data_IF_209824218115
#
_entry.id   IF_209824218115
#
_cell.length_a   1.000
_cell.length_b   1.000
_cell.length_c   1.000
_cell.angle_alpha   90.00
_cell.angle_beta   90.00
_cell.angle_gamma   90.00
#
_symmetry.space_group_name_H-M   'P 1'
#
loop_
_entity.id
_entity.type
_entity.pdbx_description
1 polymer ?
#
# COMPACT_ATOMS: atom_id res chain seq x y z
N UNK A 1 18.89 -2.02 3.06
CA UNK A 1 18.59 -0.55 3.01
C UNK A 1 17.16 -0.25 4.34
N UNK A 2 16.35 -1.29 4.72
CA UNK A 2 15.55 -0.96 5.69
C UNK A 2 15.98 -0.55 7.15
N UNK A 3 17.11 -1.12 7.41
CA UNK A 3 17.79 -1.10 8.76
C UNK A 3 18.92 -0.24 8.91
N UNK A 4 19.09 0.84 7.81
CA UNK A 4 19.88 1.72 7.61
C UNK A 4 19.93 2.26 9.06
N UNK A 5 21.49 2.85 10.18
CA UNK A 5 21.15 3.54 11.14
C UNK A 5 20.95 5.03 10.70
N UNK A 6 19.35 5.13 11.89
CA UNK A 6 19.24 6.85 11.52
C UNK A 6 18.20 6.55 10.35
N UNK A 7 17.75 5.51 9.97
CA UNK A 7 16.81 5.78 8.92
C UNK A 7 16.84 6.52 7.27
N UNK A 8 15.87 5.95 6.59
CA UNK A 8 15.86 6.81 5.37
C UNK A 8 14.27 8.00 4.94
N UNK A 9 14.83 8.95 4.33
CA UNK A 9 13.65 9.81 4.25
C UNK A 9 14.19 10.20 2.31
N UNK A 10 12.67 9.91 2.16
CA UNK A 10 12.43 10.11 0.46
C UNK A 10 11.05 11.18 0.73
N UNK A 11 11.68 12.07 -0.40
CA UNK A 11 10.81 12.50 -1.52
C UNK A 11 10.16 12.23 -2.93
N UNK A 12 9.41 12.29 -3.37
CA UNK A 12 8.99 11.73 -4.33
C UNK A 12 7.72 12.66 -4.86
N UNK A 13 7.34 12.13 -6.25
CA UNK A 13 5.90 13.08 -6.76
C UNK A 13 5.57 11.40 -7.95
N UNK A 14 4.21 11.54 -7.22
CA UNK A 14 3.15 10.49 -8.33
C UNK A 14 2.65 10.95 -9.31
N UNK A 15 3.22 10.55 -10.81
CA UNK A 15 1.98 11.34 -11.89
C UNK A 15 1.33 10.07 -12.91
N UNK A 16 0.22 10.16 -12.89
CA UNK A 16 -0.71 9.10 -13.18
C UNK A 16 -1.03 9.64 -14.60
N UNK A 17 -0.81 8.75 -15.70
CA UNK A 17 -1.70 8.31 -16.87
C UNK A 17 -2.51 7.42 -17.30
N UNK A 18 -3.85 8.03 -17.82
CA UNK A 18 -5.34 6.91 -17.71
C UNK A 18 -5.59 7.36 -18.85
N UNK A 19 -6.94 6.06 -19.36
CA UNK A 19 -7.69 6.74 -20.32
C UNK A 19 -8.48 7.72 -19.86
N UNK A 20 -8.71 9.01 -21.10
CA UNK A 20 -9.60 10.10 -20.00
C UNK A 20 -11.10 9.50 -20.72
N UNK A 21 -11.49 8.43 -21.42
CA UNK A 21 -12.89 7.67 -21.50
C UNK A 21 -13.35 7.37 -20.28
N UNK A 22 -12.30 6.75 -19.32
CA UNK A 22 -13.04 6.30 -17.61
C UNK A 22 -11.92 6.32 -17.10
N UNK A 23 -11.78 7.49 -16.41
CA UNK A 23 -10.86 7.67 -15.23
C UNK A 23 -11.30 7.39 -13.67
N UNK A 24 -10.90 6.49 -13.68
CA UNK A 24 -11.27 5.78 -11.96
C UNK A 24 -11.02 7.13 -11.24
N UNK A 25 -10.04 7.78 -10.71
CA UNK A 25 -9.43 8.46 -10.13
C UNK A 25 -8.31 9.36 -11.14
N UNK A 26 -7.67 10.61 -10.95
CA UNK A 26 -6.20 10.80 -11.55
C UNK A 26 -5.89 12.00 -11.14
N UNK A 27 -4.76 12.45 -11.00
CA UNK A 27 -3.90 13.46 -10.46
C UNK A 27 -3.69 14.22 -11.21
N UNK A 28 -4.32 15.11 -11.75
CA UNK A 28 -4.04 16.45 -13.41
C UNK A 28 -2.74 17.04 -12.94
N UNK A 29 -2.39 17.32 -11.33
CA UNK A 29 -0.98 18.18 -11.01
C UNK A 29 -0.27 17.08 -10.41
N UNK A 30 -0.32 15.67 -10.93
CA UNK A 30 0.82 14.85 -9.98
C UNK A 30 0.21 14.94 -8.12
N UNK A 31 1.14 14.21 -7.68
CA UNK A 31 0.84 13.86 -6.21
C UNK A 31 2.29 14.31 -5.40
N UNK A 32 2.25 14.91 -4.62
CA UNK A 32 3.84 14.92 -3.90
C UNK A 32 3.50 14.22 -3.14
N UNK A 33 4.67 13.48 -1.97
CA UNK A 33 4.54 12.55 -0.97
C UNK A 33 5.62 12.71 -0.45
N UNK A 34 5.96 11.69 0.68
CA UNK A 34 7.29 11.82 1.67
C UNK A 34 7.06 10.18 2.47
N UNK A 35 7.99 9.78 2.21
CA UNK A 35 8.36 8.64 3.10
C UNK A 35 9.40 8.53 3.99
N UNK A 36 9.21 8.77 5.13
CA UNK A 36 10.14 8.13 6.59
C UNK A 36 9.87 6.56 6.98
N UNK A 37 11.26 6.13 6.93
CA UNK A 37 11.63 5.03 7.40
C UNK A 37 12.68 5.18 8.73
N UNK A 38 12.13 4.52 9.61
CA UNK A 38 13.09 4.10 10.90
C UNK A 38 12.40 2.80 11.27
N UNK A 39 13.58 1.92 10.89
CA UNK A 39 12.76 0.36 11.13
C UNK A 39 12.37 0.38 12.68
N UNK A 40 11.17 -0.49 13.09
CA UNK A 40 10.65 -1.17 12.47
C UNK A 40 9.66 -0.30 12.22
N UNK A 41 9.05 0.85 11.81
CA UNK A 41 8.32 2.04 11.59
C UNK A 41 8.88 2.62 10.45
N UNK A 42 7.46 2.88 9.78
CA UNK A 42 7.22 3.91 8.35
C UNK A 42 5.93 4.46 8.27
N UNK A 43 6.57 6.00 8.01
CA UNK A 43 4.82 6.62 7.70
C UNK A 43 5.38 7.21 6.21
N UNK A 44 3.90 7.54 5.77
CA UNK A 44 4.03 8.21 4.15
C UNK A 44 2.99 9.06 4.34
N UNK A 45 3.09 10.52 3.88
CA UNK A 45 2.64 11.42 3.48
C UNK A 45 2.03 11.50 2.19
N UNK A 46 1.06 12.17 1.77
CA UNK A 46 0.30 12.21 0.42
C UNK A 46 0.19 13.28 0.29
N UNK A 47 0.02 14.57 -0.91
CA UNK A 47 -0.95 15.88 -1.15
C UNK A 47 -1.07 15.68 -2.74
N UNK A 48 -2.33 16.18 -2.99
CA UNK A 48 -2.66 16.09 -4.42
C UNK A 48 -3.82 16.31 -4.81
N UNK A 49 -4.23 16.88 -5.77
CA UNK A 49 -5.29 17.27 -6.28
C UNK A 49 -5.93 16.07 -6.43
N UNK A 50 -7.21 15.27 -6.34
CA UNK A 50 -7.88 14.35 -7.35
C UNK A 50 -9.18 15.12 -7.82
N UNK A 51 -8.92 14.46 -9.24
CA UNK A 51 -9.63 14.35 -9.85
C UNK A 51 -10.57 12.81 -9.98
N UNK A 52 -11.83 12.72 -10.65
CA UNK A 52 -12.73 11.64 -11.33
C UNK A 52 -13.12 10.68 -10.53
N UNK A 53 -13.56 11.72 -9.32
CA UNK A 53 -14.67 11.25 -7.91
C UNK A 53 -15.39 11.19 -8.49
N UNK A 54 -16.82 10.37 -8.73
CA UNK A 54 -18.14 10.81 -8.85
C UNK A 54 -18.92 10.91 -7.57
N UNK A 55 -19.77 11.64 -7.13
CA UNK A 55 -20.10 11.92 -5.80
C UNK A 55 -21.54 12.03 -6.90
N UNK A 56 -22.81 10.73 -6.06
CA UNK A 56 -23.63 10.91 -6.11
C UNK A 56 -24.75 11.36 -5.34
N UNK A 57 -26.18 12.44 -6.12
CA UNK A 57 -26.52 13.32 -5.00
C UNK A 57 -27.64 12.07 -4.59
N UNK A 58 -28.37 12.46 -3.72
CA UNK A 58 -29.76 11.80 -3.40
C UNK A 58 -30.58 11.31 -4.71
N UNK A 59 -30.69 11.26 -5.72
CA UNK A 59 -31.43 10.92 -6.85
C UNK A 59 -30.68 10.69 -7.76
N UNK A 60 -29.18 10.37 -7.04
CA UNK A 60 -28.40 8.63 -8.09
C UNK A 60 -27.80 9.70 -9.45
N UNK A 61 -28.06 10.99 -9.63
CA UNK A 61 -27.19 11.72 -10.79
C UNK A 61 -25.23 12.18 -9.86
N UNK A 62 -24.86 11.48 -10.70
CA UNK A 62 -23.25 11.94 -10.96
C UNK A 62 -22.77 12.92 -11.39
N UNK A 63 -22.18 13.33 -9.92
CA UNK A 63 -20.80 14.95 -10.38
C UNK A 63 -19.68 14.32 -10.33
N UNK A 64 -18.96 14.75 -11.80
CA UNK A 64 -17.47 14.85 -10.93
C UNK A 64 -16.67 15.54 -9.93
N UNK A 65 -16.24 15.62 -9.15
CA UNK A 65 -15.79 16.73 -8.43
C UNK A 65 -14.00 16.92 -8.58
N UNK A 66 -13.58 17.91 -8.14
CA UNK A 66 -12.02 17.82 -7.91
C UNK A 66 -12.00 17.94 -6.23
N UNK A 67 -11.09 17.29 -5.46
CA UNK A 67 -10.73 17.23 -4.04
C UNK A 67 -9.62 17.57 -3.59
N UNK A 68 -8.87 18.40 -2.67
CA UNK A 68 -7.76 18.12 -2.01
C UNK A 68 -7.24 16.86 -1.53
N UNK A 69 -6.79 15.81 -1.93
CA UNK A 69 -6.37 14.12 -1.73
C UNK A 69 -5.13 14.92 -0.45
N UNK A 70 -5.39 14.29 0.94
CA UNK A 70 -4.61 14.46 1.45
C UNK A 70 -4.17 13.22 2.89
N UNK A 71 -3.88 11.99 2.56
CA UNK A 71 -3.22 11.38 3.64
C UNK A 71 -2.01 11.11 4.02
N UNK A 72 -2.39 10.92 5.50
CA UNK A 72 -0.64 10.32 6.22
C UNK A 72 -1.22 9.20 7.14
N UNK A 73 -0.22 8.07 6.57
CA UNK A 73 -0.45 7.01 7.43
C UNK A 73 1.31 6.16 7.96
N UNK A 74 1.16 5.35 8.31
CA UNK A 74 2.20 4.71 9.06
C UNK A 74 1.67 3.68 9.38
N UNK A 75 2.96 2.31 9.14
CA UNK A 75 3.14 1.18 9.16
C UNK A 75 3.91 0.66 10.20
N UNK A 76 3.74 -0.31 11.09
CA UNK A 76 4.88 -0.80 11.90
C UNK A 76 4.88 -2.42 11.76
N UNK A 77 6.26 -2.56 10.84
CA UNK A 77 6.50 -4.25 10.47
C UNK A 77 6.66 -4.93 11.27
N UNK A 78 7.02 -5.06 12.54
CA UNK A 78 6.57 -6.11 13.55
C UNK A 78 5.32 -6.65 14.13
N UNK A 79 4.35 -5.25 14.16
CA UNK A 79 3.29 -5.42 14.32
C UNK A 79 1.96 -5.54 13.27
N UNK A 80 2.68 -5.64 12.25
CA UNK A 80 1.83 -5.72 11.25
C UNK A 80 0.20 -4.80 10.97
N UNK A 81 0.59 -3.97 11.81
CA UNK A 81 -0.12 -2.55 12.25
C UNK A 81 -0.17 -1.28 11.32
N UNK A 82 -1.36 -0.54 10.95
CA UNK A 82 -1.26 0.71 10.00
C UNK A 82 -2.31 1.44 10.76
N UNK A 83 -1.76 2.76 10.37
CA UNK A 83 -2.55 3.92 11.17
C UNK A 83 -2.59 4.65 10.19
N UNK A 84 -3.80 5.06 9.51
CA UNK A 84 -3.83 6.25 8.43
C UNK A 84 -5.45 7.24 9.06
N UNK A 85 -4.97 8.43 8.55
CA UNK A 85 -5.40 9.55 8.44
C UNK A 85 -6.22 10.07 7.06
N UNK A 86 -7.63 9.68 7.16
CA UNK A 86 -8.14 10.23 6.11
C UNK A 86 -8.99 11.62 5.88
N UNK A 87 -8.26 12.80 5.25
CA UNK A 87 -9.43 13.84 4.95
C UNK A 87 -9.29 14.54 6.13
N UNK A 88 -7.93 14.36 7.12
CA UNK A 88 -8.10 15.62 8.79
C UNK A 88 -9.20 14.53 9.34
N UNK A 89 -10.17 13.73 9.08
CA UNK A 89 -11.25 13.79 9.66
C UNK A 89 -11.69 12.68 10.81
N UNK A 90 -11.21 11.32 10.17
CA UNK A 90 -10.78 10.00 10.30
C UNK A 90 -9.75 9.38 10.38
N UNK A 91 -9.65 8.40 11.70
CA UNK A 91 -8.51 7.61 11.90
C UNK A 91 -8.95 5.92 11.52
N UNK A 92 -8.09 5.29 11.07
CA UNK A 92 -8.66 3.72 10.61
C UNK A 92 -7.19 3.29 11.13
N UNK A 93 -7.35 2.08 11.85
CA UNK A 93 -6.55 1.22 12.32
C UNK A 93 -6.89 0.05 11.83
N UNK A 94 -5.86 -0.80 11.14
CA UNK A 94 -5.50 -1.97 10.48
C UNK A 94 -5.10 -2.99 10.65
N UNK A 95 -5.12 -3.68 10.43
CA UNK A 95 -4.02 -5.28 11.24
C UNK A 95 -3.46 -5.73 9.74
N UNK A 96 -3.09 -4.82 8.90
CA UNK A 96 -2.94 -5.01 7.19
C UNK A 96 -1.92 -3.99 6.94
N UNK A 97 -1.08 -3.50 5.93
CA UNK A 97 -0.55 -2.63 5.12
C UNK A 97 -2.10 -1.57 4.85
N UNK A 98 -2.21 -0.62 5.08
CA UNK A 98 -3.38 0.49 4.24
C UNK A 98 -2.97 0.35 2.82
N UNK A 99 -3.99 0.78 1.74
CA UNK A 99 -3.87 0.86 0.50
C UNK A 99 -2.95 2.18 0.45
N UNK A 100 -3.04 3.10 1.06
CA UNK A 100 -2.59 4.47 0.88
C UNK A 100 -0.97 3.69 1.12
N UNK A 101 -1.01 3.16 2.55
CA UNK A 101 0.87 3.17 2.60
C UNK A 101 1.49 1.92 1.18
N UNK A 102 0.71 0.77 0.90
CA UNK A 102 0.80 -0.24 -0.42
C UNK A 102 0.71 -0.04 -1.82
N UNK A 103 -0.80 0.36 -2.31
CA UNK A 103 -0.81 0.21 -3.64
C UNK A 103 -0.51 1.68 -4.47
N UNK A 104 -1.03 2.93 -3.94
CA UNK A 104 -0.69 4.06 -4.99
C UNK A 104 0.32 4.63 -4.80
N UNK A 105 1.75 4.32 -3.46
CA UNK A 105 2.46 5.76 -3.49
C UNK A 105 3.72 5.14 -2.81
N UNK A 106 3.83 4.33 -2.33
CA UNK A 106 5.03 3.31 -1.85
C UNK A 106 6.05 3.40 -3.10
N UNK A 107 7.09 3.68 -2.58
CA UNK A 107 8.23 3.75 -4.01
C UNK A 107 8.71 1.94 -4.52
N UNK A 108 8.83 1.31 -2.82
CA UNK A 108 8.98 0.16 -2.36
C UNK A 108 7.82 -0.88 -2.47
N UNK A 109 7.15 -0.93 -2.69
CA UNK A 109 5.79 -1.46 -2.45
C UNK A 109 5.87 -2.38 -3.56
N UNK A 110 6.18 -2.72 -4.66
CA UNK A 110 6.35 -3.65 -5.29
C UNK A 110 7.96 -4.31 -4.99
N UNK A 111 8.66 -3.39 -4.73
CA UNK A 111 10.30 -3.84 -4.36
C UNK A 111 10.59 -5.11 -2.80
N UNK A 112 9.73 -5.37 -2.06
CA UNK A 112 9.29 -5.54 -1.22
C UNK A 112 8.41 -6.52 -0.80
N UNK A 113 7.26 -6.40 -1.52
CA UNK A 113 5.82 -6.74 -1.00
C UNK A 113 5.37 -7.79 -2.63
N UNK A 114 4.92 -9.08 -2.09
CA UNK A 114 4.26 -9.85 -2.87
C UNK A 114 2.72 -9.02 -2.85
N UNK A 115 2.17 -8.09 -3.77
CA UNK A 115 1.28 -7.17 -3.44
C UNK A 115 -0.07 -8.10 -4.32
N UNK A 116 -0.73 -9.25 -3.66
CA UNK A 116 -2.07 -9.68 -3.61
C UNK A 116 -3.26 -8.95 -3.02
N UNK A 117 -3.86 -8.15 -4.23
CA UNK A 117 -5.01 -7.60 -3.14
C UNK A 117 -6.24 -8.58 -2.52
N UNK A 118 -6.46 -8.46 -0.98
CA UNK A 118 -6.96 -10.07 -0.50
C UNK A 118 -8.29 -9.22 -0.72
N UNK A 119 -8.68 -8.09 -1.46
CA UNK A 119 -9.95 -7.63 -2.40
C UNK A 119 -10.75 -8.77 -3.05
N UNK A 120 -10.07 -9.90 -3.82
CA UNK A 120 -10.23 -10.58 -4.43
C UNK A 120 -10.30 -12.01 -4.00
N UNK A 121 -9.90 -12.03 -2.56
CA UNK A 121 -10.06 -13.39 -1.85
C UNK A 121 -10.56 -13.16 -0.65
N UNK A 122 -12.11 -12.55 -0.64
CA UNK A 122 -12.82 -12.54 0.44
C UNK A 122 -12.87 -13.08 1.77
N UNK A 123 -12.64 -14.53 1.24
CA UNK A 123 -12.41 -15.53 2.06
C UNK A 123 -11.56 -16.05 2.73
N UNK A 124 -10.31 -15.70 2.19
CA UNK A 124 -9.05 -16.54 2.39
C UNK A 124 -8.59 -15.62 3.78
N UNK A 125 -7.91 -16.53 4.56
CA UNK A 125 -7.15 -16.05 5.87
C UNK A 125 -6.04 -14.72 5.02
N UNK A 126 -5.59 -14.12 5.95
CA UNK A 126 -4.96 -13.07 5.96
C UNK A 126 -3.73 -13.73 5.70
N UNK A 127 -2.65 -13.72 4.65
CA UNK A 127 -1.44 -14.68 4.67
C UNK A 127 -0.43 -13.78 4.89
N UNK A 128 0.42 -13.76 5.88
CA UNK A 128 2.11 -13.00 5.67
C UNK A 128 2.82 -13.32 4.84
N UNK A 129 2.43 -13.72 3.99
CA UNK A 129 3.80 -14.25 2.89
C UNK A 129 3.38 -13.06 2.00
N UNK A 130 3.07 -11.46 2.19
CA UNK A 130 2.55 -10.30 1.24
C UNK A 130 3.99 -9.49 1.46
N UNK A 131 5.10 -10.05 2.46
CA UNK A 131 6.68 -9.43 2.53
C UNK A 131 7.27 -10.29 1.53
N UNK A 132 7.81 -10.09 0.86
CA UNK A 132 9.13 -11.11 -0.38
C UNK A 132 9.98 -11.69 0.90
N UNK A 133 10.61 -11.27 1.77
CA UNK A 133 11.45 -12.34 2.51
C UNK A 133 10.73 -13.61 3.40
N UNK A 134 9.27 -12.97 3.57
CA UNK A 134 9.03 -14.31 4.17
C UNK A 134 8.78 -15.37 3.08
N UNK A 135 8.19 -15.00 1.24
CA UNK A 135 7.67 -15.74 0.57
C UNK A 135 8.84 -16.09 0.23
N UNK A 136 9.91 -15.66 0.22
CA UNK A 136 11.07 -16.42 -0.32
C UNK A 136 11.86 -17.40 0.72
N UNK A 137 11.55 -16.79 1.64
CA UNK A 137 11.75 -18.12 3.16
C UNK A 137 11.18 -19.21 3.00
N UNK A 138 9.57 -19.39 2.44
CA UNK A 138 8.69 -20.15 2.19
C UNK A 138 8.68 -20.87 0.93
N UNK A 139 9.93 -20.66 0.38
CA UNK A 139 10.17 -21.65 -1.06
C UNK A 139 9.46 -21.40 -1.76
N UNK A 140 8.35 -19.82 -2.49
CA UNK A 140 7.20 -20.25 -2.96
C UNK A 140 8.18 -19.30 -4.36
N UNK A 141 9.15 -19.03 -4.62
CA UNK A 141 9.83 -18.73 -5.66
C UNK A 141 10.91 -19.86 -5.91
N UNK A 142 11.01 -19.96 -7.37
CA UNK A 142 12.19 -20.72 -8.22
C UNK A 142 12.94 -19.85 -8.82
N UNK A 143 14.26 -20.42 -8.91
CA UNK A 143 15.49 -18.94 -9.23
C UNK A 143 15.47 -19.47 -10.85
N UNK A 144 15.44 -18.85 -12.10
CA UNK A 144 15.01 -19.30 -13.18
C UNK A 144 16.23 -18.98 -14.17
N UNK A 145 17.46 -18.45 -13.51
CA UNK A 145 18.57 -18.02 -14.00
C UNK A 145 19.24 -16.74 -14.42
N UNK A 146 19.62 -16.17 -15.26
CA UNK A 146 20.18 -14.94 -15.59
C UNK A 146 19.66 -14.27 -16.17
N UNK A 147 19.28 -13.13 -16.58
CA UNK A 147 18.64 -12.22 -17.34
C UNK A 147 19.34 -10.84 -17.00
N UNK A 148 19.65 -10.21 -18.77
CA UNK A 148 20.27 -8.66 -18.98
C UNK A 148 18.32 -8.08 -18.69
N UNK A 149 18.46 -6.83 -17.82
CA UNK A 149 17.72 -5.73 -17.68
C UNK A 149 18.35 -4.54 -17.93
N UNK A 150 18.35 -3.47 -18.70
CA UNK A 150 18.75 -2.36 -18.94
C UNK A 150 20.45 -1.76 -18.62
N UNK A 151 20.97 -3.04 -19.41
CA UNK A 151 22.84 -3.65 -18.62
C UNK A 151 22.90 -3.87 -17.56
N UNK A 152 22.14 -4.33 -16.82
CA UNK A 152 22.30 -4.87 -15.93
C UNK A 152 21.81 -6.64 -15.47
N UNK A 153 23.19 -6.99 -14.88
CA UNK A 153 22.48 -8.93 -15.15
C UNK A 153 22.03 -9.06 -13.76
N UNK A 154 20.57 -9.17 -13.70
CA UNK A 154 19.75 -9.56 -12.80
C UNK A 154 19.73 -11.50 -12.73
N UNK A 155 19.61 -11.42 -11.55
CA UNK A 155 18.79 -13.03 -11.23
C UNK A 155 17.85 -13.04 -11.35
N UNK A 156 16.90 -13.84 -11.92
CA UNK A 156 15.19 -13.91 -11.88
C UNK A 156 14.69 -15.02 -11.52
N UNK A 157 13.58 -14.66 -10.60
CA UNK A 157 13.39 -15.45 -9.55
C UNK A 157 11.54 -15.59 -9.90
N UNK A 158 10.41 -16.94 -9.92
CA UNK A 158 9.28 -16.66 -9.88
C UNK A 158 8.45 -17.51 -9.35
N UNK A 159 7.45 -16.69 -8.67
CA UNK A 159 6.07 -17.62 -8.73
C UNK A 159 5.40 -18.11 -9.58
N UNK A 160 6.01 -19.53 -9.95
CA UNK A 160 5.43 -20.04 -11.71
C UNK A 160 3.97 -19.54 -12.08
N UNK A 161 4.30 -18.75 -12.71
CA UNK A 161 3.09 -18.59 -13.68
C UNK A 161 2.14 -17.29 -12.73
N UNK A 162 2.88 -16.41 -11.87
CA UNK A 162 2.20 -15.80 -10.53
C UNK A 162 3.20 -14.62 -10.94
N UNK A 163 4.57 -14.45 -10.23
CA UNK A 163 5.18 -13.57 -10.10
C UNK A 163 6.43 -13.47 -10.66
N UNK A 164 6.98 -12.84 -11.35
CA UNK A 164 8.09 -12.74 -12.04
C UNK A 164 9.31 -11.36 -11.38
N UNK A 165 10.07 -11.94 -10.98
CA UNK A 165 11.38 -10.75 -10.29
C UNK A 165 12.77 -10.24 -11.24
N UNK A 166 12.69 -9.59 -11.70
CA UNK A 166 14.06 -9.32 -11.36
C UNK A 166 15.31 -8.55 -10.66
N UNK A 167 16.27 -9.07 -9.98
CA UNK A 167 17.02 -8.46 -8.58
C UNK A 167 18.32 -8.82 -9.31
N UNK A 168 19.16 -7.23 -9.04
CA UNK A 168 20.29 -6.95 -9.15
C UNK A 168 21.32 -6.72 -8.39
N UNK A 169 21.88 -8.11 -8.34
CA UNK A 169 22.88 -8.10 -6.82
C UNK A 169 23.98 -7.24 -6.86
N UNK A 170 24.42 -6.57 -8.10
CA UNK A 170 25.10 -5.54 -7.96
C UNK A 170 24.50 -3.79 -7.46
N UNK A 171 23.52 -4.15 -7.51
CA UNK A 171 22.59 -3.21 -6.61
C UNK A 171 22.40 -3.52 -5.05
N UNK A 172 23.03 -4.19 -4.82
CA UNK A 172 22.65 -4.75 -3.58
C UNK A 172 20.93 -5.47 -3.23
N UNK A 173 21.21 -6.42 -4.30
CA UNK A 173 19.51 -6.82 -4.67
C UNK A 173 18.20 -6.24 -4.49
N UNK A 174 18.57 -4.75 -5.33
CA UNK A 174 17.74 -3.80 -6.03
C UNK A 174 16.55 -4.59 -6.65
N UNK A 175 15.10 -4.41 -6.75
CA UNK A 175 14.40 -4.98 -7.76
C UNK A 175 14.28 -3.98 -8.84
N UNK A 176 14.87 -4.09 -10.16
CA UNK A 176 15.05 -3.46 -11.00
C UNK A 176 13.42 -4.30 -12.16
N UNK A 177 12.73 -5.19 -11.83
CA UNK A 177 11.38 -5.08 -13.00
C UNK A 177 10.46 -6.52 -12.19
N UNK A 178 9.19 -6.10 -12.09
CA UNK A 178 8.49 -7.25 -11.87
C UNK A 178 7.38 -7.61 -12.88
N UNK A 179 6.57 -8.38 -12.87
CA UNK A 179 5.70 -8.62 -13.77
C UNK A 179 4.70 -9.98 -12.84
N UNK A 180 3.34 -9.18 -12.62
CA UNK A 180 2.42 -9.53 -11.89
C UNK A 180 1.57 -10.28 -12.73
N UNK A 181 0.93 -11.66 -12.86
CA UNK A 181 -0.57 -11.99 -13.42
C UNK A 181 -1.53 -12.09 -12.54
N UNK A 182 -2.68 -12.05 -13.00
CA UNK A 182 -4.00 -12.39 -12.41
C UNK A 182 -4.29 -13.70 -11.93
N UNK A 183 -3.43 -14.70 -12.38
CA UNK A 183 -3.00 -16.28 -11.39
C UNK A 183 -2.25 -16.81 -12.43
N UNK A 184 -2.00 -18.27 -11.97
CA UNK A 184 -1.04 -18.98 -13.00
C UNK A 184 -1.53 -18.55 -14.64
N UNK A 185 -1.03 -18.83 -15.21
CA UNK A 185 -0.85 -18.78 -16.57
C UNK A 185 -2.17 -17.60 -17.38
N UNK A 186 -2.46 -16.63 -16.58
CA UNK A 186 -3.50 -15.61 -16.32
C UNK A 186 -2.54 -14.18 -17.22
N UNK A 187 -3.47 -13.30 -17.92
CA UNK A 187 -2.89 -12.49 -18.39
C UNK A 187 -2.02 -11.68 -17.26
N UNK A 188 -0.85 -10.70 -17.79
CA UNK A 188 -0.51 -9.54 -17.10
C UNK A 188 -1.39 -8.89 -16.55
N UNK A 189 -1.37 -9.09 -14.99
CA UNK A 189 -2.46 -7.81 -14.24
C UNK A 189 -1.21 -6.28 -13.82
N UNK A 190 0.36 -6.60 -13.77
CA UNK A 190 1.05 -5.29 -13.37
C UNK A 190 2.29 -5.43 -14.08
N UNK A 191 3.08 -4.78 -14.51
CA UNK A 191 4.39 -4.56 -14.50
C UNK A 191 4.65 -3.43 -13.92
N UNK A 192 5.69 -3.67 -13.86
CA UNK A 192 6.71 -2.63 -12.20
C UNK A 192 8.68 -2.58 -12.95
N UNK A 193 8.40 -1.13 -13.44
CA UNK A 193 10.33 -1.44 -14.06
C UNK A 193 10.75 -0.21 -13.04
N UNK A 194 11.75 -0.30 -12.68
CA UNK A 194 12.66 0.80 -11.81
C UNK A 194 14.00 0.80 -12.53
N UNK A 195 14.11 2.42 -12.30
CA UNK A 195 15.48 2.63 -13.52
C UNK A 195 16.46 4.11 -12.38
N UNK A 196 17.11 4.56 -13.30
CA UNK A 196 18.24 5.42 -12.39
C UNK A 196 18.70 5.62 -11.26
N UNK A 197 18.91 4.04 -10.49
CA UNK A 197 19.16 3.96 -8.96
C UNK A 197 20.64 4.58 -8.99
N UNK A 198 20.03 5.18 -7.49
CA UNK A 198 21.16 5.85 -6.99
C UNK A 198 21.96 5.03 -5.77
N UNK A 199 23.08 5.29 -5.66
CA UNK A 199 23.23 4.98 -4.60
C UNK A 199 23.68 5.78 -3.10
N UNK A 200 22.97 5.59 -2.06
CA UNK A 200 22.98 6.44 -1.01
C UNK A 200 24.43 6.32 -0.09
N UNK A 201 24.61 4.96 0.16
CA UNK A 201 25.40 4.39 1.08
C UNK A 201 25.95 3.25 0.34
N UNK A 202 27.13 2.21 0.69
CA UNK A 202 27.50 1.29 0.20
C UNK A 202 26.42 0.53 0.61
N UNK A 203 26.24 -0.53 -0.79
CA UNK A 203 24.78 -1.43 -0.98
C UNK A 203 23.85 -1.04 -0.30
N UNK A 204 23.52 -0.11 -0.11
CA UNK A 204 22.07 0.81 -0.10
C UNK A 204 21.88 1.62 -1.57
N UNK A 205 21.11 1.01 -2.53
CA UNK A 205 20.74 1.54 -3.51
C UNK A 205 18.91 1.74 -3.60
N UNK A 206 18.55 2.96 -4.13
CA UNK A 206 16.85 3.17 -4.35
C UNK A 206 16.92 3.69 -6.14
N UNK A 207 15.66 3.04 -6.30
CA UNK A 207 15.55 3.78 -7.84
C UNK A 207 15.12 5.59 -7.81
N UNK A 208 15.20 6.28 -8.54
CA UNK A 208 15.26 7.74 -8.59
C UNK A 208 13.77 7.50 -9.66
N UNK A 209 13.64 7.04 -10.70
CA UNK A 209 12.21 6.48 -11.56
C UNK A 209 11.75 5.01 -11.06
N UNK A 210 10.49 5.04 -11.14
CA UNK A 210 9.39 3.93 -11.43
C UNK A 210 8.25 4.04 -12.18
N UNK A 211 8.18 3.18 -13.22
CA UNK A 211 6.91 3.12 -14.33
C UNK A 211 6.13 1.64 -13.50
N UNK A 212 4.97 1.51 -13.28
CA UNK A 212 4.15 0.50 -12.54
C UNK A 212 2.80 0.83 -13.54
N UNK A 213 2.51 -0.14 -14.05
CA UNK A 213 1.27 -0.35 -15.44
C UNK A 213 0.45 -1.44 -15.08
N UNK A 214 -0.95 -0.77 -14.58
CA UNK A 214 -1.76 -1.91 -14.44
C UNK A 214 -2.79 -1.99 -15.02
N UNK A 215 -3.32 -3.42 -15.66
CA UNK A 215 -3.88 -3.72 -16.64
C UNK A 215 -5.17 -4.31 -16.99
N UNK A 216 -6.09 -4.68 -17.48
CA UNK A 216 -7.48 -4.55 -17.62
C UNK A 216 -7.89 -6.34 -17.39
N UNK A 217 -8.05 -6.86 -16.45
CA UNK A 217 -8.50 -8.30 -15.90
C UNK A 217 -9.20 -9.00 -17.00
N UNK A 218 -9.96 -8.26 -17.77
CA UNK A 218 -11.10 -8.81 -18.69
C UNK A 218 -10.68 -8.23 -20.02
N UNK A 219 -9.73 -7.49 -20.59
CA UNK A 219 -9.13 -7.19 -22.26
C UNK A 219 -7.76 -7.41 -21.68
N UNK A 220 -7.32 -8.78 -22.09
CA UNK A 220 -6.18 -8.58 -22.09
C UNK A 220 -4.96 -7.56 -23.04
N UNK A 221 -4.25 -7.07 -21.87
CA UNK A 221 -3.01 -6.15 -22.68
C UNK A 221 -3.59 -4.49 -22.72
N UNK A 222 -5.09 -4.50 -21.98
CA UNK A 222 -5.19 -3.53 -21.91
C UNK A 222 -4.85 -2.27 -20.92
N UNK A 223 -3.90 -1.34 -21.34
CA UNK A 223 -3.66 -0.50 -19.87
C UNK A 223 -4.81 0.24 -19.25
N UNK A 224 -4.75 0.32 -17.96
CA UNK A 224 -6.15 0.46 -17.33
C UNK A 224 -5.63 2.06 -16.70
N UNK A 225 -3.99 2.20 -16.08
CA UNK A 225 -3.53 3.17 -15.63
C UNK A 225 -1.89 2.87 -15.44
N UNK A 226 -1.03 4.11 -15.99
CA UNK A 226 0.05 4.27 -15.86
C UNK A 226 0.56 4.98 -14.36
N UNK A 227 1.11 4.76 -13.36
CA UNK A 227 2.07 5.13 -12.51
C UNK A 227 3.25 5.99 -12.93
N UNK A 228 3.65 6.93 -12.79
CA UNK A 228 5.30 7.60 -12.62
C UNK A 228 5.64 7.64 -11.37
N UNK A 229 6.65 7.14 -10.67
CA UNK A 229 6.74 7.73 -9.15
C UNK A 229 8.91 8.43 -9.58
N UNK A 230 8.69 9.58 -9.26
CA UNK A 230 10.05 9.91 -9.14
C UNK A 230 10.46 10.76 -7.86
N UNK A 231 11.41 9.81 -7.85
CA UNK A 231 11.88 10.52 -6.32
C UNK A 231 12.36 11.70 -6.60
N UNK A 232 12.46 12.71 -5.81
CA UNK A 232 12.87 14.10 -6.07
C UNK A 232 14.11 14.24 -4.94
N UNK A 233 13.87 13.61 -4.10
CA UNK A 233 15.23 13.47 -2.59
C UNK A 233 15.19 12.51 -2.35
N UNK A 234 16.32 11.82 -1.39
CA UNK A 234 16.88 10.77 -0.38
C UNK A 234 18.07 11.27 0.33
N UNK A 235 17.38 10.86 1.67
CA UNK A 235 18.55 11.14 2.54
C UNK A 235 18.38 9.99 3.89
N UNK A 236 19.86 9.67 4.55
CA UNK A 236 20.05 8.57 5.15
C UNK A 236 20.13 9.36 6.44
N UNK A 237 20.16 8.85 7.65
CA UNK A 237 20.58 9.16 9.02
C UNK A 237 20.18 10.16 9.80
N UNK A 238 18.82 10.25 9.77
CA UNK A 238 18.00 11.18 10.16
C UNK A 238 17.04 11.75 10.72
N UNK A 239 16.06 10.19 10.57
CA UNK A 239 14.78 9.95 11.15
C UNK A 239 14.39 9.46 12.08
N UNK A 240 13.84 10.31 12.72
CA UNK A 240 13.69 9.98 14.75
C UNK A 240 12.27 9.10 14.15
N UNK A 241 12.22 8.12 15.67
CA UNK A 241 10.77 7.43 16.15
C UNK A 241 9.65 8.90 15.85
N UNK A 242 9.90 10.14 15.90
CA UNK A 242 8.87 10.93 15.85
C UNK A 242 8.33 11.27 14.53
N UNK A 243 9.33 11.21 13.58
CA UNK A 243 9.17 11.68 12.41
C UNK A 243 8.67 10.53 11.54
N UNK A 244 8.25 9.30 12.27
CA UNK A 244 7.71 8.03 11.43
C UNK A 244 5.77 7.92 12.73
N UNK A 245 5.82 8.72 13.52
CA UNK A 245 4.49 8.76 13.96
C UNK A 245 3.25 9.89 12.88
N UNK A 246 2.39 9.27 13.09
CA UNK A 246 1.23 10.10 12.39
C UNK A 246 0.56 11.01 13.43
N UNK A 247 0.98 12.37 12.86
CA UNK A 247 0.35 13.73 13.63
C UNK A 247 -1.57 13.77 13.65
N UNK A 248 -2.12 13.01 14.72
CA UNK A 248 -3.55 13.55 14.55
C UNK A 248 -3.79 15.00 15.29
N UNK A 249 -4.94 15.18 13.90
CA UNK A 249 -5.50 16.83 14.18
C UNK A 249 -6.28 16.46 15.18
N UNK A 250 -6.78 17.58 15.72
CA UNK A 250 -7.32 17.67 16.74
C UNK A 250 -8.86 17.75 16.21
N UNK A 251 -9.08 18.14 15.12
CA UNK A 251 -10.30 17.51 13.70
C UNK A 251 -10.64 16.18 13.76
N UNK A 252 -10.01 15.37 14.35
CA UNK A 252 -10.53 13.59 14.26
C UNK A 252 -11.94 13.57 15.31
N UNK A 253 -12.45 12.79 14.59
CA UNK A 253 -13.83 12.66 14.95
C UNK A 253 -14.39 11.43 15.43
N UNK A 254 -13.06 10.67 14.83
CA UNK A 254 -13.86 8.95 14.54
C UNK A 254 -12.83 8.29 14.73
N UNK A 255 -12.42 7.23 15.34
CA UNK A 255 -11.08 5.99 15.47
C UNK A 255 -11.98 5.04 14.92
N UNK A 256 -11.81 4.55 13.78
CA UNK A 256 -12.01 2.75 13.36
C UNK A 256 -11.03 2.02 13.87
N UNK A 257 -11.21 0.93 14.38
CA UNK A 257 -9.95 0.21 15.23
C UNK A 257 -10.43 -1.54 14.25
N UNK A 258 -10.29 -1.75 12.96
CA UNK A 258 -10.95 -2.83 12.66
C UNK A 258 -9.78 -4.15 12.74
N UNK A 259 -8.92 -3.99 13.91
CA UNK A 259 -7.89 -4.98 14.48
C UNK A 259 -8.39 -5.53 15.53
N UNK A 260 -9.43 -4.37 16.88
CA UNK A 260 -10.14 -4.59 17.72
C UNK A 260 -11.44 -4.99 17.69
N UNK A 261 -12.14 -4.56 16.19
CA UNK A 261 -13.27 -4.57 15.72
C UNK A 261 -14.41 -3.50 16.30
N UNK A 262 -13.36 -2.86 16.89
CA UNK A 262 -14.31 -1.45 17.39
C UNK A 262 -14.60 0.46 16.76
N UNK A 263 -15.48 0.78 16.23
CA UNK A 263 -15.57 1.64 16.18
C UNK A 263 -15.95 3.18 17.17
N UNK A 264 -14.77 4.33 17.58
CA UNK A 264 -15.26 5.11 18.83
C UNK A 264 -15.07 5.86 17.71
N UNK A 265 -16.42 6.35 18.01
CA UNK A 265 -17.13 7.84 17.38
C UNK A 265 -16.96 8.86 19.33
N UNK A 266 -16.33 10.09 18.99
CA UNK A 266 -16.95 10.73 20.10
C UNK A 266 -18.05 12.14 20.03
N UNK A 267 -18.80 11.59 20.65
CA UNK A 267 -19.77 12.80 21.23
C UNK A 267 -19.21 14.15 21.89
N UNK A 268 -18.28 13.83 22.50
CA UNK A 268 -17.53 14.40 23.68
C UNK A 268 -16.08 15.41 23.45
N UNK A 269 -16.05 16.25 23.36
CA UNK A 269 -14.65 17.31 23.58
C UNK A 269 -13.64 16.63 24.50
N UNK A 270 -13.67 15.77 25.47
CA UNK A 270 -12.92 15.90 26.71
C UNK A 270 -11.69 15.06 26.85
N UNK A 271 -11.78 13.98 25.54
CA UNK A 271 -10.67 13.03 25.54
C UNK A 271 -9.05 13.54 24.64
N UNK A 272 -8.36 13.31 24.81
CA UNK A 272 -7.19 13.63 23.44
C UNK A 272 -6.83 12.68 22.43
N UNK A 273 -7.34 13.37 21.33
CA UNK A 273 -7.32 11.88 20.31
C UNK A 273 -6.04 11.38 20.18
N UNK A 274 -4.90 11.85 20.34
CA UNK A 274 -3.96 10.82 20.41
C UNK A 274 -3.51 9.96 21.61
N UNK A 275 -4.04 10.03 22.99
CA UNK A 275 -4.00 9.26 24.08
C UNK A 275 -5.02 8.03 23.43
N UNK A 276 -6.10 8.37 22.65
CA UNK A 276 -7.65 7.40 21.97
C UNK A 276 -6.32 6.35 21.36
N UNK A 277 -5.90 6.74 20.05
CA UNK A 277 -5.24 6.46 19.17
C UNK A 277 -4.02 5.08 20.27
N UNK A 278 -2.92 6.72 20.69
CA UNK A 278 -1.84 5.05 21.61
C UNK A 278 -2.69 3.93 22.58
N UNK A 279 -3.66 4.45 22.64
CA UNK A 279 -4.90 3.14 23.68
C UNK A 279 -5.31 1.82 22.65
N UNK A 280 -5.92 2.72 21.31
CA UNK A 280 -6.20 1.58 20.22
C UNK A 280 -5.06 0.62 19.80
N UNK A 281 -3.82 1.80 19.64
CA UNK A 281 -2.72 0.91 18.80
C UNK A 281 -1.98 0.10 19.73
N UNK A 282 -2.47 0.07 21.26
CA UNK A 282 -1.59 -0.76 22.15
C UNK A 282 -2.72 -1.91 21.95
N UNK A 283 -4.02 -1.87 22.23
CA UNK A 283 -5.20 -3.25 21.98
C UNK A 283 -4.64 -3.46 20.76
N UNK A 284 -4.97 -3.06 19.85
CA UNK A 284 -4.67 -3.64 18.25
C UNK A 284 -3.14 -4.82 18.33
N UNK A 285 -2.17 -3.73 19.20
CA UNK A 285 -0.87 -4.87 19.00
C UNK A 285 -0.92 -6.21 19.93
N UNK A 286 -1.34 -5.85 21.14
CA UNK A 286 -1.84 -7.01 21.77
C UNK A 286 -3.05 -8.36 21.24
N UNK A 287 -3.43 -7.48 20.56
CA UNK A 287 -4.86 -8.10 19.92
C UNK A 287 -3.94 -8.91 18.56
N UNK A 288 -2.83 -8.53 18.03
CA UNK A 288 -2.14 -9.43 17.21
C UNK A 288 -1.80 -10.66 17.67
N UNK A 289 -0.21 -9.79 18.76
CA UNK A 289 0.37 -10.96 19.33
C UNK A 289 -0.18 -12.14 20.43
N UNK A 290 -2.07 -12.02 20.48
CA UNK A 290 -2.55 -13.20 20.93
C UNK A 290 -2.12 -14.11 19.67
N UNK A 291 -3.16 -13.63 18.68
CA UNK A 291 -3.57 -14.54 17.81
C UNK A 291 -2.53 -15.14 17.59
N UNK A 292 -1.30 -14.58 16.74
CA UNK A 292 -0.39 -15.16 16.38
C UNK A 292 0.35 -16.43 17.46
N UNK A 293 0.50 -16.17 18.52
CA UNK A 293 0.65 -17.53 19.59
C UNK A 293 -1.16 -18.68 19.93
N UNK A 294 -1.90 -18.10 19.32
CA UNK A 294 -3.25 -18.76 19.54
C UNK A 294 -3.49 -20.22 18.63
N UNK A 295 -3.29 -21.15 18.95
CA UNK A 295 -3.67 -22.43 17.67
C UNK A 295 -5.06 -22.61 16.87
N UNK A 296 -5.83 -21.52 16.81
CA UNK A 296 -7.37 -21.33 16.30
C UNK A 296 -7.68 -19.97 15.77
N UNK A 297 -6.42 -19.46 15.73
CA UNK A 297 -6.99 -18.26 14.93
C UNK A 297 -7.74 -17.85 13.93
N UNK A 298 -8.40 -19.11 13.25
CA UNK A 298 -8.70 -18.83 11.71
C UNK A 298 -10.17 -18.60 11.53
N UNK A 299 -11.16 -18.64 12.94
CA UNK A 299 -12.54 -18.68 12.78
C UNK A 299 -13.37 -17.01 13.33
N UNK A 300 -12.76 -16.07 13.56
CA UNK A 300 -13.64 -15.03 13.91
C UNK A 300 -13.88 -14.19 13.19
N UNK A 301 -13.03 -14.08 11.67
CA UNK A 301 -13.67 -13.02 10.60
C UNK A 301 -14.27 -12.88 10.24
N UNK A 302 -15.37 -14.29 9.70
CA UNK A 302 -16.36 -14.16 8.70
C UNK A 302 -17.30 -13.07 9.16
N UNK A 303 -17.51 -12.84 10.27
CA UNK A 303 -18.79 -11.58 10.63
C UNK A 303 -18.80 -10.12 10.87
N UNK A 304 -17.60 -9.82 10.67
CA UNK A 304 -16.88 -8.37 10.42
C UNK A 304 -16.96 -7.81 8.70
N UNK A 305 -16.55 -8.75 8.35
CA UNK A 305 -16.61 -8.43 6.39
C UNK A 305 -18.06 -8.81 5.84
N UNK A 306 -18.83 -9.59 6.61
CA UNK A 306 -20.18 -9.78 6.14
C UNK A 306 -20.98 -8.35 5.98
N UNK A 307 -20.87 -7.43 6.93
CA UNK A 307 -21.40 -6.60 7.05
C UNK A 307 -20.98 -5.39 5.99
N UNK A 308 -19.88 -5.29 5.67
CA UNK A 308 -19.17 -4.44 4.92
C UNK A 308 -19.54 -4.88 3.48
N UNK A 309 -19.37 -6.12 3.11
CA UNK A 309 -19.93 -6.55 1.50
C UNK A 309 -21.33 -6.58 1.36
N UNK A 310 -22.08 -6.85 2.37
CA UNK A 310 -23.79 -6.21 2.21
C UNK A 310 -24.01 -5.20 1.61
N UNK A 311 -23.14 -3.65 2.22
CA UNK A 311 -23.33 -3.00 1.78
C UNK A 311 -22.41 -2.49 -0.17
N UNK A 312 -21.46 -3.27 -0.24
CA UNK A 312 -20.89 -3.11 -1.35
C UNK A 312 -22.12 -3.67 -2.56
N UNK A 313 -22.41 -5.01 -2.03
CA UNK A 313 -23.18 -6.07 -3.01
C UNK A 313 -24.43 -5.09 -3.28
N UNK A 314 -25.16 -3.93 -2.60
CA UNK A 314 -26.23 -3.37 -2.85
C UNK A 314 -25.84 -2.23 -3.65
N UNK A 315 -24.75 -1.69 -3.61
CA UNK A 315 -24.12 -0.49 -4.27
C UNK A 315 -24.13 -1.20 -6.06
N UNK A 316 -23.68 -2.50 -5.93
CA UNK A 316 -22.94 -2.90 -7.46
C UNK A 316 -24.25 -3.45 -7.83
N UNK A 317 -25.06 -3.97 -7.30
CA UNK A 317 -26.21 -4.82 -8.03
C UNK A 317 -27.41 -3.64 -8.51
N UNK A 318 -27.42 -2.64 -7.64
CA UNK A 318 -28.14 -1.64 -8.74
C UNK A 318 -27.66 -1.01 -9.70
N UNK A 319 -26.56 -0.75 -9.89
CA UNK A 319 -25.99 -0.33 -10.91
C UNK A 319 -25.95 -1.56 -12.46
N UNK A 320 -26.08 -3.11 -12.04
CA UNK A 320 -26.53 -4.02 -13.34
C UNK A 320 -27.78 -4.07 -13.78
N UNK A 321 -28.78 -3.00 -13.11
CA UNK A 321 -30.10 -3.48 -13.58
C UNK A 321 -30.69 -2.13 -13.77
N UNK A 322 -30.01 -1.00 -14.38
CA UNK A 322 -30.17 0.47 -14.99
C UNK A 322 -29.32 0.47 -16.56
#
# INVERSE_FOLDING_TARGET
MLQYPGGLQLSFRVESDQRQSSPYFFFPEGLDGSLWLNWPHMKNDMKGKLHGIVEFDAAGNGKNIARLFQASSSFDFDTMTSVTIKDGRSVEIIGRRHEENGGIVFPFASQYFVEFSQEWEVDADLKSDYWLPNALRQSEYVYCGKEDFGGCNCDVIERIGVDKLWISPSMGFSLLRRELNWGVGGPVREMMQATDHIQLAEGIWIPSKIVREQFDRDKAGQLLIRLRIVVTNAKLGNVSDADVKVDIPSSVNSIKDYVAGTISTSSAKTVDPSDRLESAVRSARHTMNVRENSPSGTLLFGLGSAVVLLGVLIAVGLRSRI
#
